data_IF_763439401443
#
_entry.id   IF_763439401443
#
_cell.length_a   1.000
_cell.length_b   1.000
_cell.length_c   1.000
_cell.angle_alpha   90.00
_cell.angle_beta   90.00
_cell.angle_gamma   90.00
#
_symmetry.space_group_name_H-M   'P 1'
#
loop_
_entity.id
_entity.type
_entity.pdbx_description
1 polymer ?
#
# COMPACT_ATOMS: atom_id res chain seq x y z
N UNK A 1 47.31 -41.41 83.49
CA UNK A 1 47.68 -42.63 82.79
C UNK A 1 47.75 -42.10 81.02
N UNK A 2 48.61 -41.02 80.68
CA UNK A 2 49.53 -41.89 79.93
C UNK A 2 49.45 -42.68 78.62
N UNK A 3 48.95 -41.97 77.63
CA UNK A 3 50.37 -41.96 76.38
C UNK A 3 50.14 -41.03 75.12
N UNK A 4 51.13 -40.43 74.63
CA UNK A 4 51.22 -39.64 73.02
C UNK A 4 51.15 -41.03 72.31
N UNK A 5 51.12 -40.77 71.17
CA UNK A 5 51.87 -41.17 69.83
C UNK A 5 51.39 -40.12 68.38
N UNK A 6 52.44 -39.94 67.59
CA UNK A 6 52.50 -39.22 66.86
C UNK A 6 52.07 -39.61 65.32
N UNK A 7 51.08 -38.92 64.40
CA UNK A 7 51.43 -39.56 62.95
C UNK A 7 50.56 -38.02 62.06
N UNK A 8 52.04 -37.73 61.43
CA UNK A 8 52.19 -36.53 60.55
C UNK A 8 51.01 -37.20 59.09
N UNK A 9 50.61 -35.92 58.88
CA UNK A 9 50.90 -35.63 57.25
C UNK A 9 49.70 -34.82 56.76
N UNK A 10 50.17 -34.12 55.30
CA UNK A 10 49.73 -33.59 54.32
C UNK A 10 48.23 -33.02 54.37
N UNK A 11 48.28 -31.74 54.53
CA UNK A 11 47.52 -30.24 54.13
C UNK A 11 47.25 -30.23 52.63
N UNK A 12 46.50 -30.66 52.17
CA UNK A 12 46.06 -30.47 50.81
C UNK A 12 45.12 -29.50 50.49
N UNK A 13 45.42 -28.32 50.01
CA UNK A 13 44.71 -27.15 49.36
C UNK A 13 43.81 -27.10 48.23
N UNK A 14 42.45 -27.35 48.44
CA UNK A 14 41.66 -27.28 47.29
C UNK A 14 41.34 -26.51 46.81
N UNK A 15 42.27 -25.63 45.64
CA UNK A 15 41.71 -24.69 44.77
C UNK A 15 40.30 -25.29 44.20
N UNK A 16 39.24 -24.58 44.45
CA UNK A 16 38.27 -24.76 43.65
C UNK A 16 38.87 -23.64 42.73
N UNK A 17 38.74 -24.16 42.00
CA UNK A 17 38.97 -23.36 40.57
C UNK A 17 37.18 -23.27 39.99
N UNK A 18 36.67 -21.63 40.27
CA UNK A 18 35.30 -21.41 39.83
C UNK A 18 35.37 -21.23 37.99
N UNK A 19 35.12 -22.50 37.30
CA UNK A 19 35.12 -22.82 36.11
C UNK A 19 33.67 -21.40 35.70
N UNK A 20 33.90 -20.42 35.30
CA UNK A 20 32.50 -19.67 34.82
C UNK A 20 32.85 -20.25 33.29
N UNK A 21 31.67 -21.70 32.98
CA UNK A 21 31.17 -21.70 31.49
C UNK A 21 30.78 -20.13 31.00
N UNK A 22 32.00 -19.32 30.26
CA UNK A 22 30.73 -18.65 29.14
C UNK A 22 30.04 -19.65 28.69
N UNK A 23 28.88 -19.82 28.62
CA UNK A 23 27.80 -20.24 27.61
C UNK A 23 27.44 -18.96 26.39
N UNK A 24 28.65 -19.01 25.51
CA UNK A 24 28.62 -18.00 24.41
C UNK A 24 27.14 -18.40 23.98
N UNK A 25 25.96 -17.65 24.07
CA UNK A 25 24.55 -17.54 23.57
C UNK A 25 25.26 -17.55 22.22
N UNK A 26 25.19 -18.38 21.34
CA UNK A 26 25.13 -18.07 19.70
C UNK A 26 24.32 -16.65 19.64
N UNK A 27 24.90 -15.67 19.45
CA UNK A 27 24.17 -14.56 18.92
C UNK A 27 23.87 -14.70 17.62
N UNK A 28 22.81 -14.67 17.38
CA UNK A 28 21.95 -14.65 16.33
C UNK A 28 22.35 -13.61 15.70
N UNK A 29 23.27 -13.00 15.27
CA UNK A 29 23.71 -12.44 14.60
C UNK A 29 23.56 -12.34 12.71
N UNK A 30 22.75 -11.85 12.16
CA UNK A 30 22.62 -11.83 11.21
C UNK A 30 23.81 -11.54 10.31
N UNK A 31 24.22 -12.93 9.14
CA UNK A 31 25.36 -12.94 8.45
C UNK A 31 25.26 -11.85 7.27
N UNK A 32 23.90 -11.35 6.61
CA UNK A 32 24.04 -10.81 5.73
C UNK A 32 22.80 -9.80 5.75
N UNK A 33 23.13 -8.07 5.55
CA UNK A 33 21.84 -7.06 5.99
C UNK A 33 21.91 -6.20 4.50
N UNK A 34 20.47 -6.42 4.22
CA UNK A 34 20.27 -5.05 2.82
C UNK A 34 19.95 -3.98 3.11
N UNK A 35 20.21 -2.72 3.49
CA UNK A 35 19.34 -2.04 3.87
C UNK A 35 18.53 -1.32 2.92
N UNK A 36 16.90 -0.82 3.27
CA UNK A 36 15.93 -0.09 2.25
C UNK A 36 16.44 1.28 1.63
N UNK A 37 16.92 2.31 2.50
CA UNK A 37 17.57 3.36 2.35
C UNK A 37 18.90 3.43 2.04
N UNK A 38 19.66 2.97 1.22
CA UNK A 38 21.27 2.61 0.78
C UNK A 38 21.17 1.37 0.07
N UNK A 39 21.17 0.28 0.07
CA UNK A 39 21.75 -0.59 -1.12
C UNK A 39 20.49 -0.94 -1.92
N UNK A 40 19.25 -0.53 -1.81
CA UNK A 40 17.99 -0.87 -2.37
C UNK A 40 18.29 0.49 -3.62
N UNK A 41 18.85 1.37 -3.04
CA UNK A 41 19.32 2.68 -4.01
C UNK A 41 19.49 2.65 -5.58
N UNK A 42 20.09 1.10 -6.02
CA UNK A 42 20.66 1.37 -7.43
C UNK A 42 19.44 1.00 -7.97
N UNK A 43 20.02 1.50 -9.26
CA UNK A 43 19.32 0.76 -10.54
C UNK A 43 18.87 -0.84 -10.45
N UNK A 44 17.66 -0.69 -11.59
CA UNK A 44 16.93 -1.60 -11.24
C UNK A 44 16.82 -3.20 -10.04
N UNK A 45 16.73 -2.61 -9.26
CA UNK A 45 16.32 -3.45 -8.34
C UNK A 45 15.57 -4.72 -8.42
N UNK A 46 15.94 -6.26 -8.11
CA UNK A 46 15.29 -7.04 -8.32
C UNK A 46 14.32 -6.70 -7.04
N UNK A 47 12.60 -7.78 -7.26
CA UNK A 47 11.78 -8.11 -6.51
C UNK A 47 12.59 -8.91 -5.53
N UNK A 48 12.36 -9.00 -4.22
CA UNK A 48 12.74 -9.88 -2.77
C UNK A 48 11.73 -10.33 -2.95
N UNK A 49 11.71 -11.44 -2.69
CA UNK A 49 10.43 -12.63 -2.81
C UNK A 49 10.92 -13.33 -1.30
N UNK A 50 9.62 -13.79 -1.34
CA UNK A 50 9.56 -15.19 -0.88
C UNK A 50 8.32 -16.37 -0.91
N UNK A 51 9.13 -17.25 -0.70
CA UNK A 51 7.82 -18.59 -1.46
C UNK A 51 7.67 -19.42 0.26
N UNK A 52 6.40 -19.58 0.15
CA UNK A 52 5.78 -20.17 1.50
C UNK A 52 4.55 -20.78 0.67
N UNK A 53 4.63 -22.42 1.07
CA UNK A 53 3.03 -23.44 0.51
C UNK A 53 3.13 -22.83 -0.79
N UNK A 54 3.68 -23.36 -1.92
CA UNK A 54 3.62 -22.80 -3.27
C UNK A 54 3.64 -21.40 -3.74
N UNK A 55 3.36 -20.69 -2.51
CA UNK A 55 3.09 -19.16 -2.83
C UNK A 55 3.61 -18.03 -2.73
N UNK A 56 4.25 -17.16 -3.85
CA UNK A 56 5.33 -16.09 -3.62
C UNK A 56 4.67 -15.01 -3.80
N UNK A 57 5.37 -14.64 -2.48
CA UNK A 57 5.10 -12.82 -2.06
C UNK A 57 5.78 -11.92 -1.53
N UNK A 58 5.82 -10.40 -2.00
CA UNK A 58 6.85 -9.60 -1.89
C UNK A 58 7.77 -9.80 0.08
N UNK A 59 8.59 -9.88 -0.69
CA UNK A 59 9.46 -9.60 0.84
C UNK A 59 9.17 -7.99 1.21
N UNK A 60 9.27 -7.79 2.90
CA UNK A 60 9.76 -6.75 3.05
C UNK A 60 9.95 -6.59 4.77
N UNK A 61 11.43 -5.44 5.24
CA UNK A 61 11.30 -6.18 6.31
C UNK A 61 10.37 -6.15 7.78
N UNK A 62 10.56 -6.40 8.81
CA UNK A 62 9.85 -6.68 9.85
C UNK A 62 10.22 -5.97 11.10
N UNK A 63 10.39 -4.32 11.42
CA UNK A 63 10.39 -3.32 12.32
C UNK A 63 12.04 -2.86 11.86
N UNK A 64 12.48 -2.83 10.94
CA UNK A 64 14.36 -2.65 11.21
C UNK A 64 14.21 -1.90 9.39
N UNK A 65 15.58 -1.19 9.01
CA UNK A 65 15.00 -0.72 7.63
C UNK A 65 16.15 -1.51 6.73
N UNK A 66 16.63 -3.08 7.35
CA UNK A 66 16.93 -3.73 6.23
C UNK A 66 16.44 -5.15 6.21
N UNK A 67 16.89 -5.89 5.09
CA UNK A 67 16.52 -7.73 4.90
C UNK A 67 17.70 -7.94 5.04
N UNK A 68 17.47 -9.06 6.52
CA UNK A 68 18.14 -9.69 6.68
C UNK A 68 18.30 -11.12 6.79
N UNK A 69 19.36 -12.00 5.97
CA UNK A 69 19.52 -13.28 6.00
C UNK A 69 20.46 -13.59 7.28
N UNK A 70 20.42 -14.79 7.69
CA UNK A 70 21.27 -15.95 8.98
C UNK A 70 22.29 -16.51 7.48
N UNK A 71 23.79 -16.44 7.63
CA UNK A 71 24.48 -17.72 7.00
C UNK A 71 24.00 -18.68 6.01
N UNK A 72 24.34 -18.73 5.49
CA UNK A 72 24.03 -20.07 4.34
C UNK A 72 22.41 -20.01 3.89
N UNK A 73 21.49 -18.64 4.38
CA UNK A 73 20.04 -19.23 3.77
C UNK A 73 20.32 -18.04 2.68
N UNK A 74 18.88 -18.64 2.13
CA UNK A 74 18.69 -18.39 0.52
C UNK A 74 17.70 -16.69 0.75
N UNK A 75 17.90 -16.38 -0.20
CA UNK A 75 17.40 -14.54 -1.10
C UNK A 75 16.83 -14.94 -1.59
N UNK A 76 15.42 -15.04 -2.79
CA UNK A 76 15.13 -15.11 -3.63
C UNK A 76 14.82 -13.91 -4.42
N UNK A 77 15.46 -13.69 -5.27
CA UNK A 77 14.94 -12.75 -5.79
C UNK A 77 14.59 -13.00 -7.83
N UNK A 78 14.04 -12.00 -7.87
CA UNK A 78 12.80 -11.80 -9.35
C UNK A 78 12.48 -10.20 -10.27
N UNK A 79 12.86 -10.81 -11.60
CA UNK A 79 12.73 -9.73 -12.38
C UNK A 79 11.77 -9.86 -13.32
N UNK A 80 10.71 -8.57 -13.03
CA UNK A 80 9.07 -8.77 -13.37
C UNK A 80 10.22 -7.24 -14.63
N UNK A 81 9.38 -7.59 -15.97
CA UNK A 81 8.73 -8.47 -16.70
C UNK A 81 8.78 -9.67 -17.45
N UNK A 82 8.21 -10.58 -18.37
CA UNK A 82 8.48 -12.19 -19.32
C UNK A 82 10.05 -11.46 -19.76
N UNK A 83 10.18 -10.86 -19.81
CA UNK A 83 11.71 -10.77 -21.08
C UNK A 83 13.10 -10.30 -20.21
N UNK A 84 12.48 -9.41 -18.98
CA UNK A 84 13.51 -9.59 -17.59
C UNK A 84 13.98 -10.60 -17.05
N UNK A 85 15.76 -10.41 -16.75
CA UNK A 85 15.98 -11.40 -16.37
C UNK A 85 17.16 -10.74 -15.23
N UNK A 86 17.84 -11.24 -13.66
CA UNK A 86 18.66 -11.03 -13.15
C UNK A 86 20.14 -11.16 -14.32
N UNK A 87 20.55 -10.47 -14.17
CA UNK A 87 22.32 -10.27 -15.23
C UNK A 87 23.53 -11.30 -15.11
N UNK A 88 23.24 -11.85 -14.23
CA UNK A 88 24.33 -12.73 -13.49
C UNK A 88 23.87 -14.12 -14.01
N UNK A 89 22.67 -14.20 -13.77
CA UNK A 89 21.99 -15.78 -14.42
C UNK A 89 21.18 -15.98 -15.63
N UNK A 90 21.00 -15.20 -16.45
CA UNK A 90 19.81 -14.87 -16.95
C UNK A 90 18.58 -15.37 -17.23
N UNK A 91 18.52 -15.31 -16.10
CA UNK A 91 16.90 -16.01 -15.71
C UNK A 91 15.88 -15.31 -14.89
N UNK A 92 14.90 -15.36 -15.32
CA UNK A 92 13.55 -13.94 -14.46
C UNK A 92 13.71 -14.20 -12.69
N UNK A 93 13.53 -15.43 -12.38
CA UNK A 93 14.65 -15.60 -10.70
C UNK A 93 15.25 -16.13 -10.42
N UNK A 94 16.33 -16.10 -9.47
CA UNK A 94 16.79 -17.24 -8.67
C UNK A 94 17.16 -17.09 -7.39
N UNK A 95 18.03 -18.01 -7.09
CA UNK A 95 18.42 -17.86 -5.29
C UNK A 95 19.86 -17.75 -5.21
N UNK A 96 20.15 -16.68 -3.91
CA UNK A 96 21.40 -16.43 -3.61
C UNK A 96 21.61 -16.45 -2.48
N UNK A 97 22.68 -16.70 -2.11
CA UNK A 97 23.08 -17.79 -0.75
C UNK A 97 23.70 -16.51 0.17
N UNK A 98 23.07 -16.30 1.54
CA UNK A 98 24.17 -15.51 2.42
C UNK A 98 25.32 -15.77 2.49
N UNK A 99 26.45 -15.11 2.17
CA UNK A 99 27.70 -15.61 3.09
C UNK A 99 27.78 -14.43 4.40
N UNK A 100 28.10 -13.40 4.25
CA UNK A 100 28.40 -12.21 4.90
C UNK A 100 27.84 -10.69 4.79
N UNK A 101 28.23 -9.91 5.88
CA UNK A 101 27.62 -8.32 5.17
C UNK A 101 26.50 -8.25 4.32
N UNK A 102 27.38 -7.98 3.18
CA UNK A 102 25.99 -7.79 1.98
C UNK A 102 26.71 -8.57 0.68
N UNK A 103 27.46 -9.72 1.22
CA UNK A 103 27.93 -10.36 0.00
C UNK A 103 27.67 -12.19 -0.19
N UNK A 104 26.86 -12.35 -1.15
CA UNK A 104 25.88 -12.93 -2.11
C UNK A 104 26.77 -14.05 -2.55
N UNK A 105 26.35 -15.35 -2.44
CA UNK A 105 26.70 -16.93 -3.46
C UNK A 105 25.52 -16.68 -4.86
N UNK A 106 26.12 -16.69 -5.60
CA UNK A 106 24.93 -16.90 -6.86
C UNK A 106 24.76 -18.90 -6.97
N UNK A 107 23.58 -18.98 -6.93
CA UNK A 107 23.34 -20.65 -7.03
C UNK A 107 23.78 -21.27 -7.70
N UNK A 108 24.75 -22.70 -7.45
CA UNK A 108 25.81 -23.54 -8.13
C UNK A 108 26.89 -22.57 -9.09
N UNK A 109 26.97 -21.63 -8.12
CA UNK A 109 28.46 -21.00 -8.72
C UNK A 109 29.02 -20.71 -7.23
N UNK A 110 30.54 -20.66 -7.68
CA UNK A 110 31.40 -19.97 -6.62
C UNK A 110 31.82 -18.79 -6.35
N UNK A 111 31.30 -17.68 -7.40
CA UNK A 111 31.13 -16.81 -7.66
C UNK A 111 30.26 -16.11 -6.22
N UNK A 112 30.89 -14.76 -5.48
CA UNK A 112 30.09 -13.94 -4.56
C UNK A 112 30.17 -12.72 -4.65
N UNK A 113 29.41 -12.08 -4.79
CA UNK A 113 29.05 -10.35 -5.25
C UNK A 113 28.48 -9.84 -4.65
N UNK A 114 28.68 -8.87 -3.87
CA UNK A 114 27.82 -7.54 -3.30
C UNK A 114 26.00 -7.54 -3.65
N UNK A 115 25.25 -7.14 -2.78
CA UNK A 115 23.82 -7.32 -3.46
C UNK A 115 24.11 -6.46 -4.36
N UNK A 116 24.47 -5.01 -3.96
CA UNK A 116 24.45 -4.20 -5.37
C UNK A 116 24.75 -4.34 -6.69
N UNK A 117 25.37 -5.79 -6.62
CA UNK A 117 25.99 -6.20 -8.15
C UNK A 117 24.32 -7.05 -8.44
N UNK A 118 23.75 -7.55 -7.63
CA UNK A 118 22.22 -8.15 -8.30
C UNK A 118 21.64 -7.25 -8.55
N UNK A 119 21.36 -7.19 -10.08
CA UNK A 119 20.65 -6.36 -10.64
C UNK A 119 20.04 -6.91 -11.95
N UNK A 120 18.51 -6.66 -12.00
CA UNK A 120 17.58 -7.01 -13.40
C UNK A 120 18.65 -6.36 -14.67
N UNK A 121 18.19 -6.83 -15.97
CA UNK A 121 18.57 -6.34 -16.68
C UNK A 121 17.84 -4.81 -17.15
N UNK A 122 16.65 -4.46 -17.02
CA UNK A 122 15.87 -3.17 -16.65
C UNK A 122 14.71 -3.09 -15.48
N UNK A 123 14.33 -1.81 -15.28
CA UNK A 123 13.39 -1.93 -14.29
C UNK A 123 12.52 -2.76 -13.60
N UNK A 124 12.15 -3.13 -12.75
CA UNK A 124 11.04 -4.22 -13.26
C UNK A 124 9.77 -3.24 -13.04
N UNK A 125 9.16 -3.91 -13.91
CA UNK A 125 7.76 -3.41 -14.45
C UNK A 125 6.18 -4.04 -13.16
N UNK A 126 5.33 -3.08 -12.68
CA UNK A 126 4.06 -3.76 -12.48
C UNK A 126 3.17 -4.61 -13.18
N UNK A 127 1.84 -5.00 -13.54
CA UNK A 127 1.02 -5.44 -14.57
C UNK A 127 -0.17 -5.63 -13.65
N UNK A 128 -1.55 -5.92 -13.99
CA UNK A 128 -2.10 -6.27 -13.66
C UNK A 128 -2.87 -7.76 -14.18
N UNK A 129 -3.44 -8.75 -13.35
CA UNK A 129 -4.00 -9.77 -13.57
C UNK A 129 -5.43 -9.82 -13.15
N UNK A 130 -6.35 -9.53 -14.26
CA UNK A 130 -7.96 -9.62 -13.72
C UNK A 130 -8.32 -11.11 -13.51
N UNK A 131 -9.24 -11.08 -12.52
CA UNK A 131 -9.54 -12.08 -11.64
C UNK A 131 -11.10 -12.69 -12.82
N UNK A 132 -11.24 -13.83 -12.19
CA UNK A 132 -12.81 -14.69 -13.03
C UNK A 132 -13.52 -14.45 -11.68
N UNK A 133 -13.54 -13.30 -10.95
CA UNK A 133 -14.90 -13.47 -9.89
C UNK A 133 -15.32 -11.26 -10.17
N UNK A 134 -16.65 -11.32 -9.67
CA UNK A 134 -17.44 -10.12 -9.79
C UNK A 134 -17.15 -9.42 -8.27
N UNK A 135 -17.28 -8.07 -8.09
CA UNK A 135 -17.06 -7.39 -7.31
C UNK A 135 -18.73 -6.23 -7.21
N UNK A 136 -18.82 -6.05 -5.85
CA UNK A 136 -19.40 -4.23 -5.98
C UNK A 136 -21.15 -5.12 -6.43
N UNK A 137 -21.93 -6.04 -5.50
CA UNK A 137 -22.75 -6.85 -6.42
C UNK A 137 -23.20 -6.82 -7.68
N UNK A 138 -21.95 -7.05 -8.72
CA UNK A 138 -21.88 -7.34 -10.08
C UNK A 138 -21.68 -6.19 -10.52
N UNK A 139 -21.18 -5.08 -10.02
CA UNK A 139 -21.24 -3.99 -10.87
C UNK A 139 -19.77 -3.46 -11.41
N UNK A 140 -18.68 -4.45 -10.46
CA UNK A 140 -17.20 -4.36 -11.21
C UNK A 140 -16.93 -6.06 -11.14
N UNK A 141 -15.44 -5.98 -11.98
CA UNK A 141 -14.52 -7.24 -11.91
C UNK A 141 -13.23 -6.88 -10.79
N UNK A 142 -13.03 -7.97 -10.50
CA UNK A 142 -11.48 -7.73 -9.19
C UNK A 142 -10.61 -7.76 -10.55
N UNK A 143 -9.26 -7.05 -9.88
CA UNK A 143 -8.02 -7.18 -10.69
C UNK A 143 -7.18 -7.67 -9.44
N UNK A 144 -5.67 -8.29 -9.39
CA UNK A 144 -4.89 -8.15 -9.25
C UNK A 144 -3.90 -6.90 -9.35
N UNK A 145 -3.14 -6.48 -8.57
CA UNK A 145 -2.29 -5.73 -9.12
C UNK A 145 -0.85 -6.07 -9.00
N UNK A 146 -0.02 -6.22 -9.35
CA UNK A 146 0.97 -6.76 -8.46
C UNK A 146 2.36 -7.01 -9.62
N UNK A 147 2.85 -8.08 -9.80
CA UNK A 147 4.28 -8.39 -10.77
C UNK A 147 4.03 -9.96 -11.35
N UNK A 148 4.16 -9.53 -12.44
CA UNK A 148 4.41 -10.94 -13.47
C UNK A 148 6.09 -11.55 -13.20
N UNK A 149 6.35 -12.69 -12.71
CA UNK A 149 8.14 -12.73 -13.02
C UNK A 149 7.58 -14.14 -13.83
N UNK A 150 8.51 -14.34 -14.79
CA UNK A 150 8.39 -15.85 -15.59
C UNK A 150 8.87 -17.27 -15.45
N UNK A 151 8.08 -17.93 -15.09
CA UNK A 151 8.28 -19.30 -14.25
C UNK A 151 7.86 -19.01 -12.96
N UNK A 152 6.78 -17.97 -12.01
CA UNK A 152 6.25 -17.66 -11.08
C UNK A 152 5.09 -17.59 -11.38
N UNK A 153 4.20 -18.22 -10.34
CA UNK A 153 2.77 -17.60 -10.02
C UNK A 153 2.85 -16.20 -10.07
N UNK A 154 1.46 -15.07 -10.05
CA UNK A 154 1.26 -13.67 -10.37
C UNK A 154 1.43 -13.29 -9.06
N UNK A 155 2.86 -12.37 -8.00
CA UNK A 155 3.10 -11.71 -7.06
C UNK A 155 2.37 -10.77 -6.65
N UNK A 156 0.68 -10.67 -6.22
CA UNK A 156 -0.19 -9.63 -5.58
C UNK A 156 0.78 -8.97 -4.66
N UNK A 157 0.25 -7.16 -5.01
CA UNK A 157 0.30 -6.42 -3.70
C UNK A 157 -0.81 -6.00 -3.71
N UNK A 158 -1.65 -5.72 -4.38
CA UNK A 158 -3.08 -5.68 -4.21
C UNK A 158 -4.26 -5.86 -5.11
N UNK A 159 -5.28 -5.21 -4.79
CA UNK A 159 -6.17 -5.83 -5.78
C UNK A 159 -6.85 -5.03 -6.02
N UNK A 160 -7.84 -4.43 -6.80
CA UNK A 160 -8.95 -3.36 -6.95
C UNK A 160 -10.24 -4.08 -7.81
N UNK A 161 -11.49 -3.20 -7.07
CA UNK A 161 -12.64 -3.45 -8.05
C UNK A 161 -13.09 -2.67 -9.21
N UNK A 162 -12.81 -2.79 -10.14
CA UNK A 162 -13.37 -1.82 -11.12
C UNK A 162 -14.86 -2.13 -12.05
N UNK A 163 -15.37 -0.82 -12.43
CA UNK A 163 -16.49 -1.03 -13.32
C UNK A 163 -15.52 -0.66 -14.70
N UNK A 164 -15.83 -1.77 -15.67
CA UNK A 164 -15.28 -1.27 -17.22
C UNK A 164 -15.95 -0.79 -17.96
N UNK A 165 -17.39 -0.87 -17.40
CA UNK A 165 -18.73 -0.36 -18.24
C UNK A 165 -18.67 1.27 -17.86
N UNK A 166 -18.04 1.54 -16.79
CA UNK A 166 -17.80 2.81 -16.51
C UNK A 166 -17.02 3.60 -16.54
N UNK A 167 -15.38 2.57 -16.65
CA UNK A 167 -14.22 3.57 -16.58
C UNK A 167 -14.00 4.08 -15.28
N UNK A 168 -14.63 3.35 -14.12
CA UNK A 168 -14.60 3.80 -12.80
C UNK A 168 -14.01 2.86 -11.89
N UNK A 169 -13.51 3.07 -10.56
CA UNK A 169 -12.80 2.37 -9.88
C UNK A 169 -13.93 2.59 -8.67
N UNK A 170 -14.32 1.28 -8.15
CA UNK A 170 -15.14 1.08 -7.19
C UNK A 170 -14.65 0.94 -5.79
N UNK A 171 -13.33 -0.21 -5.21
CA UNK A 171 -12.66 0.12 -4.49
C UNK A 171 -11.34 -1.09 -4.50
N UNK A 172 -10.45 -0.46 -3.73
CA UNK A 172 -9.16 -1.34 -3.88
C UNK A 172 -8.91 -1.52 -2.13
N UNK A 173 -8.10 -3.03 -2.13
CA UNK A 173 -7.96 -3.40 -0.70
C UNK A 173 -6.42 -3.94 -0.74
N UNK A 174 -5.48 -3.20 0.49
CA UNK A 174 -4.35 -3.46 0.41
C UNK A 174 -4.16 -4.62 1.85
N UNK A 175 -2.46 -4.50 2.07
CA UNK A 175 -2.51 -4.42 3.77
C UNK A 175 -1.36 -3.40 3.85
N UNK A 176 -1.27 -2.81 4.94
CA UNK A 176 -0.64 -1.91 5.81
C UNK A 176 0.53 -2.45 6.77
N UNK A 177 1.63 -2.99 6.33
CA UNK A 177 2.56 -3.49 7.20
C UNK A 177 3.29 -2.70 8.25
N UNK A 178 2.29 -1.74 9.17
CA UNK A 178 2.54 -0.73 10.31
C UNK A 178 4.07 -0.72 11.19
N UNK A 179 4.38 -2.31 11.44
CA UNK A 179 5.72 -2.59 12.15
C UNK A 179 7.34 -1.76 10.49
N UNK A 180 6.66 -1.85 9.67
CA UNK A 180 7.68 -1.37 8.37
C UNK A 180 7.95 -0.30 7.73
N UNK A 181 6.32 0.75 8.24
CA UNK A 181 5.93 1.81 7.66
C UNK A 181 8.09 3.18 7.82
N UNK A 182 7.86 2.91 9.36
CA UNK A 182 8.84 3.95 9.36
C UNK A 182 10.18 3.78 8.36
N UNK A 183 10.40 2.59 7.97
CA UNK A 183 11.89 2.57 7.45
C UNK A 183 11.56 2.27 6.20
N UNK A 184 10.14 2.62 5.61
CA UNK A 184 9.84 2.44 3.71
C UNK A 184 10.83 3.59 3.07
N UNK A 185 11.34 2.78 1.79
CA UNK A 185 11.91 3.70 0.82
C UNK A 185 11.52 4.95 0.62
N UNK A 186 12.69 5.76 0.64
CA UNK A 186 12.31 7.49 0.63
C UNK A 186 12.67 7.63 -0.93
N UNK A 187 11.57 7.63 -1.78
CA UNK A 187 11.26 8.15 -3.35
C UNK A 187 10.53 8.88 -3.59
N UNK A 188 11.15 10.26 -4.23
CA UNK A 188 10.10 11.27 -4.68
C UNK A 188 9.43 10.81 -6.60
N UNK A 189 10.52 9.53 -6.68
CA UNK A 189 9.96 10.31 -8.35
C UNK A 189 8.70 9.20 -8.59
N UNK A 190 8.39 9.96 -9.06
CA UNK A 190 6.24 9.35 -9.25
C UNK A 190 6.10 9.09 -10.78
N UNK A 191 5.61 7.86 -11.05
CA UNK A 191 5.70 7.59 -12.52
C UNK A 191 4.35 7.97 -12.85
N UNK A 192 4.26 8.48 -14.43
CA UNK A 192 2.33 8.13 -15.14
C UNK A 192 2.12 7.19 -14.63
N UNK A 193 0.69 7.43 -14.78
CA UNK A 193 -0.44 6.58 -14.64
C UNK A 193 -1.09 5.72 -15.84
N UNK A 194 -1.29 4.65 -15.98
CA UNK A 194 -1.52 3.78 -16.79
C UNK A 194 -2.68 2.83 -16.91
N UNK A 195 -2.59 2.48 -17.84
CA UNK A 195 -3.75 1.56 -18.24
C UNK A 195 -3.46 -0.10 -17.93
N UNK A 196 -2.68 -0.70 -17.74
CA UNK A 196 -2.60 -1.81 -17.68
C UNK A 196 -2.73 -2.64 -18.38
N UNK A 197 -3.52 -2.46 -19.86
CA UNK A 197 -3.99 -4.04 -20.76
C UNK A 197 -5.23 -3.81 -19.83
N UNK A 198 -5.94 -3.23 -19.25
CA UNK A 198 -7.62 -2.69 -18.95
C UNK A 198 -8.12 -2.18 -20.54
N UNK A 199 -9.56 -2.65 -20.70
CA UNK A 199 -10.16 -2.00 -21.74
C UNK A 199 -10.70 -0.56 -21.10
N UNK A 200 -10.69 0.46 -22.06
CA UNK A 200 -11.36 1.79 -21.32
C UNK A 200 -12.18 2.49 -22.86
N UNK A 201 -13.05 2.91 -22.69
CA UNK A 201 -13.97 3.29 -23.92
C UNK A 201 -13.43 5.09 -23.95
N UNK A 202 -12.83 5.49 -23.27
CA UNK A 202 -11.83 7.17 -23.17
C UNK A 202 -10.74 6.86 -22.99
N UNK A 203 -9.82 8.30 -23.39
CA UNK A 203 -8.66 7.62 -23.23
C UNK A 203 -8.20 8.77 -21.31
N UNK A 204 -8.23 8.03 -20.81
CA UNK A 204 -8.40 8.43 -19.05
C UNK A 204 -7.07 9.61 -18.88
N UNK A 205 -6.16 9.51 -19.54
CA UNK A 205 -5.36 10.53 -19.38
C UNK A 205 -5.60 12.07 -19.71
N UNK A 206 -6.08 11.87 -20.76
CA UNK A 206 -7.44 13.19 -21.47
C UNK A 206 -8.28 13.71 -20.83
N UNK A 207 -8.64 12.69 -20.09
CA UNK A 207 -10.32 13.19 -19.14
C UNK A 207 -9.90 14.10 -17.85
N UNK A 208 -8.79 13.91 -17.68
CA UNK A 208 -8.51 14.48 -16.03
C UNK A 208 -7.73 15.32 -16.21
N UNK A 209 -7.50 15.91 -17.70
CA UNK A 209 -6.91 17.46 -17.89
C UNK A 209 -7.57 18.23 -17.74
N UNK A 210 -7.00 20.05 -16.97
CA UNK A 210 -8.31 20.88 -16.38
C UNK A 210 -9.09 21.70 -17.76
N UNK A 211 -8.63 21.59 -18.74
CA UNK A 211 -9.04 21.58 -20.00
C UNK A 211 -10.14 21.25 -20.33
N UNK A 212 -9.80 19.94 -20.49
CA UNK A 212 -11.37 18.57 -20.93
C UNK A 212 -12.10 19.21 -19.74
N UNK A 213 -11.73 18.71 -18.31
CA UNK A 213 -12.98 18.97 -16.93
C UNK A 213 -13.64 20.21 -17.78
N UNK A 214 -12.68 21.50 -17.81
CA UNK A 214 -13.82 22.79 -18.22
C UNK A 214 -15.04 22.48 -19.06
N UNK A 215 -14.36 22.27 -20.07
CA UNK A 215 -14.95 22.05 -21.33
C UNK A 215 -16.70 20.90 -21.19
N UNK A 216 -16.24 19.82 -20.35
CA UNK A 216 -16.98 18.78 -20.19
C UNK A 216 -17.97 19.92 -18.67
N UNK A 217 -17.85 20.08 -17.84
CA UNK A 217 -18.69 21.13 -17.54
C UNK A 217 -19.32 22.00 -17.61
N UNK A 218 -18.63 23.57 -18.83
CA UNK A 218 -19.66 24.02 -19.51
C UNK A 218 -20.32 23.34 -20.25
N UNK A 219 -20.37 22.33 -20.86
CA UNK A 219 -21.33 21.57 -21.65
C UNK A 219 -22.54 21.22 -20.31
N UNK A 220 -22.24 20.40 -19.44
CA UNK A 220 -22.70 19.72 -18.62
C UNK A 220 -23.97 21.01 -17.72
N UNK A 221 -23.54 22.11 -17.23
CA UNK A 221 -23.57 22.68 -16.15
C UNK A 221 -24.42 23.96 -17.47
N UNK A 222 -24.05 24.14 -18.37
CA UNK A 222 -24.66 25.26 -19.31
C UNK A 222 -24.48 26.44 -19.66
N UNK A 223 -23.29 26.91 -18.87
CA UNK A 223 -22.51 27.84 -19.30
C UNK A 223 -21.07 27.76 -18.73
N UNK A 224 -19.90 28.44 -19.42
CA UNK A 224 -18.58 28.97 -19.22
C UNK A 224 -18.60 29.24 -17.85
N UNK A 225 -19.35 30.40 -17.18
CA UNK A 225 -19.75 31.24 -16.37
C UNK A 225 -19.38 30.23 -15.38
N UNK A 226 -20.60 29.11 -14.93
CA UNK A 226 -21.02 28.09 -14.36
C UNK A 226 -20.21 27.25 -14.09
N UNK A 227 -19.30 26.42 -14.78
CA UNK A 227 -18.22 26.19 -15.18
C UNK A 227 -16.85 26.45 -14.28
N UNK A 228 -17.00 28.26 -14.83
CA UNK A 228 -15.63 28.03 -13.96
C UNK A 228 -15.46 28.66 -12.02
N UNK A 229 -17.04 28.86 -11.68
CA UNK A 229 -17.37 28.50 -10.33
C UNK A 229 -16.37 27.36 -9.97
N UNK A 230 -15.92 26.01 -10.30
CA UNK A 230 -15.78 24.73 -10.03
C UNK A 230 -14.83 24.59 -11.07
N UNK A 231 -14.29 24.33 -11.55
CA UNK A 231 -12.61 23.83 -12.75
C UNK A 231 -11.96 25.60 -12.92
N UNK A 232 -11.21 25.42 -12.43
CA UNK A 232 -10.02 26.30 -12.43
C UNK A 232 -8.32 25.99 -12.14
N UNK A 233 -7.77 26.67 -12.43
CA UNK A 233 -6.03 26.08 -11.96
C UNK A 233 -5.98 25.94 -10.72
N UNK A 234 -6.66 26.36 -9.85
CA UNK A 234 -6.61 25.77 -8.11
C UNK A 234 -7.63 24.94 -7.64
N UNK A 235 -8.67 24.68 -8.35
CA UNK A 235 -9.95 23.65 -7.96
C UNK A 235 -10.05 22.46 -9.60
N UNK A 236 -9.65 21.52 -9.39
CA UNK A 236 -9.64 20.46 -10.63
C UNK A 236 -9.82 19.44 -9.84
N UNK A 237 -10.46 18.50 -10.59
CA UNK A 237 -10.37 16.44 -10.17
C UNK A 237 -9.32 16.33 -10.44
N UNK A 238 -8.27 15.41 -9.60
CA UNK A 238 -7.47 15.04 -9.73
C UNK A 238 -7.22 13.41 -9.44
N UNK A 239 -6.27 12.82 -10.25
CA UNK A 239 -6.07 11.47 -10.05
C UNK A 239 -5.73 10.63 -8.65
N UNK A 240 -6.84 10.92 -8.06
CA UNK A 240 -6.77 10.59 -6.22
C UNK A 240 -6.91 9.05 -6.68
N UNK A 241 -5.49 8.31 -5.38
CA UNK A 241 -5.28 6.66 -5.45
C UNK A 241 -6.56 6.47 -4.28
N UNK A 242 -6.60 5.40 -4.74
CA UNK A 242 -7.91 4.35 -3.33
C UNK A 242 -6.21 3.76 -2.54
N UNK A 243 -5.58 3.06 -2.67
CA UNK A 243 -4.20 2.46 -2.44
C UNK A 243 -3.03 3.57 -2.54
N UNK A 244 -2.82 4.67 -1.48
CA UNK A 244 -2.11 5.43 -1.96
C UNK A 244 -0.39 4.86 -2.01
N UNK A 245 0.37 5.14 -2.81
CA UNK A 245 1.97 5.09 -2.80
C UNK A 245 2.78 5.34 -1.47
N UNK A 246 2.24 6.22 -1.08
CA UNK A 246 2.57 5.90 0.35
C UNK A 246 2.83 5.05 1.61
N UNK A 247 1.83 4.01 1.43
CA UNK A 247 1.49 2.90 2.05
C UNK A 247 2.76 1.83 1.75
N UNK A 248 3.17 2.07 0.57
CA UNK A 248 4.09 0.96 -0.15
C UNK A 248 5.64 0.73 0.76
N UNK A 249 6.31 -0.38 0.79
CA UNK A 249 7.42 -0.40 1.86
C UNK A 249 8.88 0.12 0.99
N UNK A 250 8.31 -0.60 -0.20
CA UNK A 250 9.38 -0.59 -1.80
C UNK A 250 9.28 0.51 -2.88
N UNK A 251 9.66 1.31 -3.49
CA UNK A 251 9.74 1.69 -4.68
C UNK A 251 9.08 1.26 -5.46
N UNK A 252 9.03 -0.11 -5.97
CA UNK A 252 8.73 -0.98 -7.16
C UNK A 252 7.05 -1.35 -6.58
N UNK A 253 6.98 -0.91 -5.60
CA UNK A 253 5.23 -1.58 -4.55
C UNK A 253 4.55 0.28 -4.82
N UNK A 254 5.36 1.15 -4.69
CA UNK A 254 5.01 2.60 -4.77
C UNK A 254 4.70 2.80 -6.15
N UNK A 255 5.53 2.07 -7.75
CA UNK A 255 5.06 2.57 -8.96
C UNK A 255 3.90 1.39 -9.08
N UNK A 256 3.68 0.66 -8.40
CA UNK A 256 2.03 -0.39 -8.62
C UNK A 256 1.18 0.23 -8.56
N UNK A 257 1.07 1.77 -7.51
CA UNK A 257 -0.54 1.97 -7.49
C UNK A 257 -0.33 3.11 -8.75
N UNK A 258 0.17 2.90 -9.46
CA UNK A 258 0.13 4.32 -10.51
C UNK A 258 -1.06 3.67 -11.77
N UNK A 259 -2.12 2.67 -11.49
CA UNK A 259 -2.72 2.17 -12.64
C UNK A 259 -3.74 3.29 -12.40
N UNK A 260 -4.53 3.57 -13.71
CA UNK A 260 -5.95 4.59 -13.77
C UNK A 260 -6.90 3.21 -12.73
N UNK A 261 -7.29 2.06 -13.09
CA UNK A 261 -7.92 0.90 -11.77
C UNK A 261 -7.98 1.50 -10.35
N UNK A 262 -7.13 1.93 -9.75
CA UNK A 262 -6.80 2.17 -8.40
C UNK A 262 -7.05 4.05 -8.46
N UNK A 263 -7.41 4.58 -9.25
CA UNK A 263 -8.29 5.62 -8.58
C UNK A 263 -9.27 6.31 -8.86
N UNK A 264 -9.58 7.29 -8.34
CA UNK A 264 -11.06 7.78 -8.71
C UNK A 264 -11.06 9.24 -8.67
N UNK A 265 -11.71 9.89 -10.04
CA UNK A 265 -11.56 11.51 -9.24
C UNK A 265 -11.82 12.44 -8.19
N UNK A 266 -10.93 12.57 -7.76
CA UNK A 266 -11.12 13.58 -6.61
C UNK A 266 -10.76 15.34 -6.57
N UNK A 267 -11.37 15.87 -5.69
CA UNK A 267 -11.18 17.28 -6.35
C UNK A 267 -10.01 17.22 -5.08
N UNK A 268 -9.09 18.22 -6.34
CA UNK A 268 -7.37 18.36 -5.63
C UNK A 268 -7.17 19.28 -4.23
N UNK A 269 -8.18 19.80 -4.31
CA UNK A 269 -8.29 20.34 -2.53
C UNK A 269 -8.77 19.62 -1.52
N UNK A 270 -9.47 18.37 -1.92
CA UNK A 270 -9.80 17.41 -0.67
C UNK A 270 -8.60 16.22 -0.95
N UNK A 271 -7.88 16.16 -2.12
CA UNK A 271 -7.23 14.61 -2.45
C UNK A 271 -5.94 15.00 -1.39
N UNK A 272 -5.41 16.97 -1.56
CA UNK A 272 -4.35 17.06 -0.89
C UNK A 272 -4.55 17.61 0.41
N UNK A 273 -5.70 17.85 0.43
CA UNK A 273 -6.66 17.79 2.24
C UNK A 273 -6.81 16.96 2.93
N UNK A 274 -8.35 16.84 3.66
CA UNK A 274 -8.69 15.89 4.65
C UNK A 274 -8.03 14.57 4.16
N UNK A 275 -8.22 14.15 2.97
CA UNK A 275 -8.05 12.78 2.38
C UNK A 275 -6.91 12.66 2.58
N UNK A 276 -5.75 13.50 2.38
CA UNK A 276 -4.28 12.94 2.90
C UNK A 276 -3.97 13.20 4.18
N UNK A 277 -4.66 13.81 4.77
CA UNK A 277 -4.82 13.42 6.34
C UNK A 277 -5.36 12.11 6.65
N UNK A 278 -6.16 11.87 6.73
CA UNK A 278 -6.88 10.21 6.60
C UNK A 278 -5.70 9.57 6.60
N UNK A 279 -4.81 9.40 5.39
CA UNK A 279 -3.90 8.68 5.33
C UNK A 279 -2.60 8.70 5.79
N UNK A 280 -2.25 9.76 6.27
CA UNK A 280 -1.28 10.13 7.37
C UNK A 280 -1.62 9.50 8.77
N UNK A 281 -2.80 9.73 8.94
CA UNK A 281 -3.12 9.71 10.48
C UNK A 281 -3.42 7.99 10.25
N UNK A 282 -3.76 7.14 9.35
CA UNK A 282 -3.71 5.94 9.67
C UNK A 282 -2.43 5.24 9.64
N UNK A 283 -1.36 5.38 8.53
CA UNK A 283 -0.36 5.14 9.12
C UNK A 283 0.05 5.27 10.18
N UNK A 284 0.42 6.22 10.75
CA UNK A 284 0.60 6.92 12.33
C UNK A 284 -0.18 5.48 13.30
N UNK A 285 -1.06 5.49 12.73
CA UNK A 285 -1.92 4.32 13.86
C UNK A 285 -1.27 2.83 13.74
N UNK A 286 -1.04 2.48 12.10
CA UNK A 286 -0.90 1.16 11.84
C UNK A 286 0.63 1.00 12.41
N UNK A 287 1.69 2.21 12.43
CA UNK A 287 2.95 2.25 13.11
C UNK A 287 2.60 2.18 14.46
N UNK A 288 1.63 2.69 15.65
CA UNK A 288 1.75 2.83 16.88
C UNK A 288 1.39 1.29 17.23
N UNK A 289 0.09 0.83 16.04
CA UNK A 289 -0.19 -0.57 16.72
C UNK A 289 1.17 -1.68 16.33
N UNK A 290 2.00 -1.15 15.60
CA UNK A 290 3.44 -1.97 15.38
C UNK A 290 2.81 -3.66 14.72
N UNK A 291 1.88 -3.47 14.16
CA UNK A 291 1.16 -4.89 13.29
C UNK A 291 0.73 -4.14 11.71
N UNK A 292 0.34 -5.35 10.74
CA UNK A 292 -0.56 -5.20 9.69
C UNK A 292 -1.76 -4.86 10.02
N UNK A 293 -2.18 -3.98 8.91
CA UNK A 293 -3.68 -3.03 9.47
C UNK A 293 -4.19 -3.40 7.69
N UNK A 294 -5.80 -3.89 7.97
CA UNK A 294 -6.26 -4.70 6.74
C UNK A 294 -6.89 -2.72 6.20
N UNK A 295 -6.89 -2.40 5.21
CA UNK A 295 -7.34 -1.46 4.27
C UNK A 295 -7.91 -1.70 3.58
N UNK A 296 -9.37 -1.19 2.93
CA UNK A 296 -9.99 -0.90 2.08
C UNK A 296 -10.68 0.22 2.10
N UNK A 297 -10.06 1.10 0.32
CA UNK A 297 -10.56 2.33 -0.02
C UNK A 297 -11.29 2.56 -1.27
N UNK A 298 -12.77 3.34 -0.81
CA UNK A 298 -13.43 3.25 -2.42
C UNK A 298 -14.44 4.37 -2.42
N UNK A 299 -15.21 4.15 -2.89
CA UNK A 299 -16.16 5.37 -3.77
C UNK A 299 -17.27 4.92 -3.04
N UNK A 300 -18.49 6.06 -3.37
CA UNK A 300 -19.84 5.66 -2.78
C UNK A 300 -20.61 7.06 -4.17
N UNK A 301 -21.75 6.80 -4.33
CA UNK A 301 -22.83 7.85 -5.25
C UNK A 301 -21.82 8.30 -6.26
N UNK A 302 -22.44 8.92 -7.00
CA UNK A 302 -22.39 9.97 -7.72
C UNK A 302 -22.69 11.94 -7.57
N UNK A 303 -21.52 12.18 -7.57
CA UNK A 303 -21.68 13.82 -7.41
C UNK A 303 -22.63 14.44 -8.62
N UNK A 304 -23.56 15.26 -7.84
CA UNK A 304 -23.89 16.37 -8.69
C UNK A 304 -23.69 17.84 -8.15
N UNK A 305 -23.90 18.33 -9.91
CA UNK A 305 -23.88 19.68 -8.80
C UNK A 305 -24.95 20.99 -9.61
N UNK A 306 -25.41 22.04 -8.98
CA UNK A 306 -26.54 22.78 -10.11
C UNK A 306 -26.07 23.29 -10.99
N UNK A 307 -26.77 23.12 -12.11
CA UNK A 307 -26.33 23.86 -13.54
C UNK A 307 -27.26 25.16 -13.38
N UNK A 308 -26.96 25.71 -14.42
CA UNK A 308 -27.19 27.71 -14.65
C UNK A 308 -28.61 27.77 -14.07
N UNK A 309 -29.95 26.67 -14.10
CA UNK A 309 -30.85 27.06 -13.74
C UNK A 309 -31.47 26.18 -12.00
N UNK A 310 -30.23 26.19 -11.52
CA UNK A 310 -30.69 24.93 -10.27
C UNK A 310 -30.59 23.83 -10.23
N UNK A 311 -30.99 23.39 -10.87
CA UNK A 311 -31.41 21.58 -11.33
C UNK A 311 -29.73 21.36 -11.01
N UNK A 312 -30.13 20.44 -10.26
CA UNK A 312 -28.98 19.28 -10.08
C UNK A 312 -28.33 18.47 -11.11
N UNK A 313 -27.22 18.30 -11.34
CA UNK A 313 -26.98 17.34 -12.43
C UNK A 313 -25.77 16.71 -12.23
N UNK A 314 -26.04 14.97 -12.58
CA UNK A 314 -24.69 14.08 -12.37
C UNK A 314 -23.64 14.71 -12.80
N UNK A 315 -22.26 14.94 -12.74
CA UNK A 315 -21.65 15.18 -12.95
C UNK A 315 -20.44 13.99 -13.41
N UNK A 316 -19.57 13.95 -14.59
CA UNK A 316 -18.72 12.85 -14.87
C UNK A 316 -17.91 13.17 -15.74
N UNK A 317 -16.51 12.75 -15.69
CA UNK A 317 -15.40 13.23 -16.42
C UNK A 317 -15.07 13.10 -17.78
N UNK A 318 -16.49 12.17 -17.99
CA UNK A 318 -16.39 12.03 -19.99
C UNK A 318 -17.47 11.87 -20.04
N UNK A 319 -18.52 12.10 -21.36
CA UNK A 319 -19.79 11.91 -22.17
C UNK A 319 -20.25 10.60 -21.53
N UNK A 320 -21.69 10.30 -21.51
CA UNK A 320 -22.15 8.65 -21.93
C UNK A 320 -21.89 8.41 -20.25
N UNK A 321 -21.47 9.08 -19.24
CA UNK A 321 -21.68 9.00 -17.92
C UNK A 321 -20.38 8.20 -17.53
N UNK A 322 -19.36 7.61 -18.16
CA UNK A 322 -18.05 7.42 -18.14
C UNK A 322 -16.85 8.32 -16.89
N UNK A 323 -15.88 7.76 -16.16
CA UNK A 323 -15.52 8.13 -15.50
C UNK A 323 -16.24 8.84 -14.38
N UNK A 324 -17.00 8.53 -13.82
CA UNK A 324 -18.13 8.60 -12.63
C UNK A 324 -17.17 9.68 -11.48
N UNK A 325 -17.54 10.67 -10.77
CA UNK A 325 -17.19 11.40 -10.28
C UNK A 325 -17.43 11.51 -8.85
N UNK A 326 -17.06 10.19 -7.96
CA UNK A 326 -18.18 9.79 -6.87
C UNK A 326 -18.26 11.28 -5.78
N UNK A 327 -19.38 10.95 -4.88
CA UNK A 327 -20.12 12.09 -3.91
C UNK A 327 -18.83 11.80 -2.73
N UNK A 328 -18.81 10.58 -2.72
CA UNK A 328 -18.37 10.26 -1.47
C UNK A 328 -16.81 9.41 -1.45
N UNK A 329 -16.19 9.84 -1.17
CA UNK A 329 -14.59 8.85 -0.70
C UNK A 329 -14.92 8.06 0.65
N UNK A 330 -14.44 6.67 0.91
CA UNK A 330 -14.80 6.11 2.35
C UNK A 330 -13.21 5.21 2.22
N UNK A 331 -13.25 4.94 3.76
CA UNK A 331 -11.59 3.89 3.77
C UNK A 331 -11.92 3.25 5.18
N UNK A 332 -12.13 1.97 5.01
CA UNK A 332 -12.33 1.15 5.99
C UNK A 332 -10.68 0.96 6.56
N UNK A 333 -10.44 0.84 7.60
CA UNK A 333 -9.21 0.67 8.78
C UNK A 333 -9.19 -0.30 9.74
N UNK A 334 -8.66 -1.69 9.30
CA UNK A 334 -9.39 -2.98 10.33
C UNK A 334 -8.37 -3.82 10.60
N UNK A 335 -8.01 -3.55 12.10
CA UNK A 335 -7.19 -4.58 12.78
C UNK A 335 -7.76 -5.87 12.88
N UNK A 336 -7.47 -7.08 12.29
CA UNK A 336 -8.12 -8.03 12.78
C UNK A 336 -7.50 -9.07 13.96
N UNK A 337 -6.17 -8.59 14.50
CA UNK A 337 -6.08 -9.33 15.78
C UNK A 337 -6.61 -8.96 16.94
N UNK A 338 -7.04 -7.21 17.12
CA UNK A 338 -8.29 -6.76 18.14
C UNK A 338 -8.91 -6.52 17.52
N UNK A 339 -9.77 -7.47 16.81
CA UNK A 339 -11.50 -7.20 15.86
C UNK A 339 -11.92 -5.52 16.28
N UNK A 340 -10.94 -4.87 15.65
CA UNK A 340 -11.32 -3.60 15.72
C UNK A 340 -11.47 -2.74 14.21
N UNK A 341 -12.65 -1.68 13.99
CA UNK A 341 -12.22 -1.16 12.56
C UNK A 341 -13.13 0.44 12.44
N UNK A 342 -12.67 0.77 12.06
CA UNK A 342 -13.18 2.38 11.50
C UNK A 342 -13.30 2.75 10.29
N UNK A 343 -14.16 3.36 9.99
CA UNK A 343 -14.51 3.74 8.35
C UNK A 343 -14.76 5.21 8.64
N UNK A 344 -13.42 6.01 7.70
CA UNK A 344 -13.64 7.16 7.11
C UNK A 344 -14.42 7.44 6.13
N UNK A 345 -15.46 8.34 6.14
CA UNK A 345 -15.81 9.27 5.16
C UNK A 345 -15.58 10.36 4.95
N UNK A 346 -15.36 10.65 3.55
CA UNK A 346 -15.21 12.47 3.18
C UNK A 346 -15.75 12.76 1.75
N UNK A 347 -16.71 14.13 2.37
CA UNK A 347 -17.46 14.44 0.78
C UNK A 347 -16.72 14.71 0.22
N UNK A 348 -16.50 14.27 -1.29
CA UNK A 348 -15.87 14.78 -2.38
C UNK A 348 -16.35 15.93 -3.22
N UNK A 349 -17.06 17.29 -2.60
CA UNK A 349 -17.59 18.62 -2.85
C UNK A 349 -17.69 19.71 -2.06
N UNK A 350 -16.34 20.27 -2.47
CA UNK A 350 -15.35 21.29 -1.79
C UNK A 350 -16.75 22.44 -1.68
N UNK A 351 -17.96 22.22 -1.99
CA UNK A 351 -18.49 23.77 -2.67
C UNK A 351 -19.76 23.66 -1.80
N UNK A 352 -19.66 22.13 -0.94
CA UNK A 352 -20.93 22.54 0.05
C UNK A 352 -21.00 22.85 1.11
N UNK A 353 -21.74 23.19 1.66
CA UNK A 353 -22.33 24.30 2.76
C UNK A 353 -22.86 23.41 3.63
N UNK A 354 -23.73 22.65 3.84
CA UNK A 354 -23.97 21.80 5.06
C UNK A 354 -23.68 19.90 4.75
N UNK A 355 -23.67 20.19 6.20
CA UNK A 355 -23.00 18.36 6.51
C UNK A 355 -24.25 17.42 6.19
N UNK A 356 -23.80 16.81 5.22
CA UNK A 356 -24.38 14.93 5.25
C UNK A 356 -24.31 13.88 5.89
N UNK A 357 -24.39 12.97 6.92
CA UNK A 357 -23.73 12.12 7.34
C UNK A 357 -24.30 10.85 6.38
N UNK A 358 -23.84 9.67 6.34
CA UNK A 358 -23.91 8.35 5.47
C UNK A 358 -24.54 7.84 7.06
N UNK A 359 -23.93 7.97 8.06
CA UNK A 359 -23.76 7.09 9.60
C UNK A 359 -23.30 8.11 10.42
N UNK A 360 -24.37 7.80 11.99
CA UNK A 360 -23.54 8.16 13.15
C UNK A 360 -22.00 8.67 13.40
N UNK A 361 -21.36 9.41 13.40
CA UNK A 361 -20.39 10.04 13.70
C UNK A 361 -19.59 9.60 15.23
N UNK A 362 -18.71 8.69 15.25
CA UNK A 362 -18.10 7.97 16.11
C UNK A 362 -16.69 8.90 16.60
N UNK A 363 -15.89 9.77 15.25
CA UNK A 363 -14.86 9.84 15.64
C UNK A 363 -14.50 10.75 16.90
N UNK A 364 -15.37 11.35 17.62
CA UNK A 364 -14.84 12.15 18.74
C UNK A 364 -14.37 11.25 19.81
N UNK A 365 -15.05 10.07 19.83
CA UNK A 365 -15.65 9.10 20.66
C UNK A 365 -13.88 8.09 20.89
N UNK A 366 -13.66 8.34 19.66
CA UNK A 366 -12.50 7.22 19.50
C UNK A 366 -11.23 8.15 19.69
N UNK A 367 -11.16 9.02 19.18
CA UNK A 367 -10.03 9.87 19.36
C UNK A 367 -9.26 9.76 17.89
N UNK A 368 -10.31 9.89 17.05
CA UNK A 368 -10.10 10.09 15.18
C UNK A 368 -10.06 11.80 15.01
N UNK A 369 -11.38 12.51 16.12
CA UNK A 369 -11.14 14.10 15.49
C UNK A 369 -10.70 14.95 15.27
N UNK A 370 -10.40 15.52 14.06
CA UNK A 370 -9.90 16.77 13.96
C UNK A 370 -10.55 18.18 13.26
N UNK A 371 -9.79 19.25 14.04
CA UNK A 371 -11.08 20.43 13.38
C UNK A 371 -10.76 20.54 11.78
N UNK A 372 -9.81 19.97 11.26
CA UNK A 372 -9.68 20.27 10.08
C UNK A 372 -10.89 19.80 9.06
N UNK A 373 -11.37 18.56 9.53
CA UNK A 373 -12.47 17.41 9.20
C UNK A 373 -13.65 18.21 9.06
N UNK A 374 -13.47 19.05 9.73
CA UNK A 374 -15.17 19.66 9.48
C UNK A 374 -14.79 21.35 8.31
N UNK A 375 -13.71 21.28 7.83
CA UNK A 375 -13.82 22.07 6.39
C UNK A 375 -13.94 21.26 4.95
N UNK A 376 -14.96 21.91 4.78
CA UNK A 376 -15.69 21.57 3.20
C UNK A 376 -15.19 21.73 2.35
N UNK A 377 -14.25 22.65 2.28
CA UNK A 377 -13.28 22.81 1.21
C UNK A 377 -11.80 22.57 1.10
N UNK A 378 -11.78 21.35 2.17
CA UNK A 378 -10.90 20.04 2.20
C UNK A 378 -11.52 19.01 2.23
N UNK A 379 -12.54 18.81 2.21
CA UNK A 379 -13.25 17.87 2.43
C UNK A 379 -13.74 17.22 3.72
N UNK A 380 -14.99 17.96 3.61
CA UNK A 380 -15.69 17.24 5.37
C UNK A 380 -15.49 16.08 5.53
N UNK A 381 -14.99 15.43 6.22
CA UNK A 381 -14.84 14.52 7.20
C UNK A 381 -15.05 13.99 8.49
N UNK A 382 -15.58 12.56 8.83
CA UNK A 382 -16.28 11.83 9.65
C UNK A 382 -16.08 10.31 9.95
N UNK A 383 -16.21 9.95 10.53
CA UNK A 383 -15.87 8.29 10.86
C UNK A 383 -17.00 7.35 11.08
N UNK A 384 -17.36 6.29 11.33
CA UNK A 384 -18.17 5.12 11.19
C UNK A 384 -17.94 3.89 11.63
N UNK A 385 -18.87 3.22 12.94
CA UNK A 385 -18.53 1.85 13.02
C UNK A 385 -18.01 1.06 11.43
N UNK A 386 -17.79 0.34 11.49
CA UNK A 386 -17.90 -1.17 10.31
C UNK A 386 -19.75 -1.30 10.24
N UNK A 387 -19.96 -1.90 11.04
CA UNK A 387 -21.73 -2.25 10.97
C UNK A 387 -22.30 -1.06 10.15
N UNK A 388 -22.31 -0.10 10.86
CA UNK A 388 -23.40 1.14 10.02
C UNK A 388 -22.96 1.63 8.72
N UNK A 389 -21.22 1.77 8.69
CA UNK A 389 -20.69 1.67 7.03
C UNK A 389 -21.42 1.18 5.78
N UNK A 390 -21.59 -0.59 6.29
CA UNK A 390 -22.12 -1.66 5.76
C UNK A 390 -23.77 -2.04 5.22
N UNK A 391 -24.08 -0.99 6.25
CA UNK A 391 -25.97 -0.45 5.68
C UNK A 391 -25.92 0.72 4.98
N UNK A 392 -24.90 1.24 4.12
CA UNK A 392 -25.05 2.06 3.47
C UNK A 392 -24.42 1.52 2.03
N UNK A 393 -22.82 1.33 2.60
CA UNK A 393 -22.34 0.60 1.41
C UNK A 393 -22.15 -0.84 1.55
N UNK A 394 -23.33 -1.55 1.14
CA UNK A 394 -23.59 -3.14 1.47
C UNK A 394 -22.64 -3.99 0.72
N UNK A 395 -21.88 -3.53 -0.58
CA UNK A 395 -21.01 -3.87 -1.16
C UNK A 395 -19.41 -4.32 -0.56
N UNK A 396 -19.22 -3.39 0.99
CA UNK A 396 -18.20 -3.31 1.35
C UNK A 396 -17.34 -4.54 1.68
N UNK A 397 -16.15 -5.10 1.39
CA UNK A 397 -16.47 -6.96 1.15
C UNK A 397 -15.70 -7.02 2.51
N UNK A 398 -16.09 -7.35 3.66
CA UNK A 398 -15.81 -7.91 5.10
C UNK A 398 -16.74 -8.83 5.05
N UNK A 399 -15.65 -9.81 6.15
CA UNK A 399 -16.50 -11.14 6.36
C UNK A 399 -17.39 -11.05 7.76
N UNK A 400 -18.79 -11.56 7.59
CA UNK A 400 -19.32 -11.84 8.86
C UNK A 400 -18.90 -11.67 10.24
N UNK A 401 -17.58 -11.80 10.33
CA UNK A 401 -16.82 -11.82 11.99
C UNK A 401 -16.28 -10.64 11.90
N UNK A 402 -15.93 -9.83 10.80
CA UNK A 402 -15.23 -8.91 10.78
C UNK A 402 -16.41 -7.52 12.04
N UNK A 403 -16.01 -7.09 13.16
CA UNK A 403 -16.81 -6.44 13.77
C UNK A 403 -17.54 -5.05 13.40
#
# INVERSE_FOLDING_TARGET
MEQTYHSKQCSMMLLLGFLITLSAFPSTFGACRVYLNGNLTQDHVPLILHASGGEYKLLYPQGHAFFEWRKSQKALLGCSSNKNVLVDTESSYATFTCVESQLFRLQNSTRVIPFTDIRCRSTVSNSLKPRNSICADGKGQLYDVGFEVNGLPFIKYFHTCYDNEKSSAIYSEHFLPGRSLNFAEINNNRPSFKLGGITSKVRLASVYTQNHQYDRFEKVLGSSAQAARYVNSSSYLAKGHLTPDGDAIMNNWAAATYFFINVAPQWQMINAGNWLRIENAVRKVAIRLNDTVRILTGVHDVLELPSTTGQQVTITLSENGLVEIPKWLWKAVIHEPSNSAVVFFTLNNPFANASEFLCESICYLHGWHQEEFLDYRKGFTYCCSLIDARKVIHYLPVTSNTP
#
